data_IF_311607181047
#
_entry.id   IF_311607181047
#
_cell.length_a   1.000
_cell.length_b   1.000
_cell.length_c   1.000
_cell.angle_alpha   90.00
_cell.angle_beta   90.00
_cell.angle_gamma   90.00
#
_symmetry.space_group_name_H-M   'P 1'
#
loop_
_entity.id
_entity.type
_entity.pdbx_description
1 polymer ?
#
# COMPACT_ATOMS: atom_id res chain seq x y z
N UNK A 1 -15.87 -3.96 8.79
CA UNK A 1 -14.59 -4.25 8.42
C UNK A 1 -13.58 -3.34 8.48
N UNK A 2 -13.40 -2.08 7.61
CA UNK A 2 -12.83 -1.39 8.42
C UNK A 2 -13.16 -0.26 9.46
N UNK A 3 -14.27 -0.04 9.45
CA UNK A 3 -15.06 1.16 11.08
C UNK A 3 -14.53 0.14 11.78
N UNK A 4 -14.52 -1.26 11.85
CA UNK A 4 -13.85 -2.00 13.53
C UNK A 4 -12.73 -2.12 13.06
N UNK A 5 -12.01 -2.10 12.36
CA UNK A 5 -10.31 -1.43 12.74
C UNK A 5 -10.06 -0.24 12.79
N UNK A 6 -10.60 0.80 12.74
CA UNK A 6 -10.30 2.18 13.41
C UNK A 6 -10.88 2.21 14.36
N UNK A 7 -12.19 1.87 15.14
CA UNK A 7 -12.67 1.39 16.29
C UNK A 7 -11.50 0.79 17.40
N UNK A 8 -10.90 -0.38 16.88
CA UNK A 8 -10.30 -1.09 17.40
C UNK A 8 -8.70 -0.08 17.63
N UNK A 9 -8.07 0.55 16.93
CA UNK A 9 -7.08 1.50 16.74
C UNK A 9 -7.17 2.83 18.13
N UNK A 10 -8.36 3.22 17.84
CA UNK A 10 -8.93 4.15 18.64
C UNK A 10 -8.88 3.74 20.27
N UNK A 11 -9.75 2.63 20.13
CA UNK A 11 -9.63 1.65 21.70
C UNK A 11 -7.74 1.48 22.10
N UNK A 12 -6.96 0.92 21.11
CA UNK A 12 -6.07 0.82 21.80
C UNK A 12 -4.91 1.74 21.61
N UNK A 13 -5.40 2.60 21.26
CA UNK A 13 -4.83 4.57 21.90
C UNK A 13 -5.26 4.83 23.03
N UNK A 14 -6.61 5.14 23.42
CA UNK A 14 -7.22 5.51 24.45
C UNK A 14 -6.62 4.44 25.53
N UNK A 15 -7.13 2.90 25.63
CA UNK A 15 -6.74 1.69 26.68
C UNK A 15 -5.72 1.21 26.23
N UNK A 16 -4.44 1.32 26.02
CA UNK A 16 -3.53 0.83 25.82
C UNK A 16 -3.58 -0.85 26.33
N UNK A 17 -3.41 -2.13 25.77
CA UNK A 17 -3.54 -3.31 25.93
C UNK A 17 -1.73 -4.31 25.86
N UNK A 18 -1.02 -3.89 27.09
CA UNK A 18 0.72 -4.44 26.68
C UNK A 18 0.76 -5.91 26.44
N UNK A 19 -0.72 -6.21 26.76
CA UNK A 19 -0.23 -7.70 26.68
C UNK A 19 -1.32 -8.17 25.20
N UNK A 20 -1.52 -7.79 25.06
CA UNK A 20 -2.79 -8.38 23.62
C UNK A 20 -2.33 -9.41 23.14
N UNK A 21 -0.68 -9.29 22.47
CA UNK A 21 0.06 -9.64 21.75
C UNK A 21 1.39 -10.57 22.63
N UNK A 22 0.87 -10.50 23.38
CA UNK A 22 2.14 -11.54 24.33
C UNK A 22 2.28 -12.75 23.76
N UNK A 23 3.36 -13.43 23.97
CA UNK A 23 4.34 -14.47 23.34
C UNK A 23 3.91 -14.40 21.30
N UNK A 24 3.52 -13.58 20.92
CA UNK A 24 3.25 -13.44 19.53
C UNK A 24 4.47 -12.95 18.84
N UNK A 25 4.80 -13.64 17.63
CA UNK A 25 6.60 -12.78 16.38
C UNK A 25 5.23 -12.40 14.87
N UNK A 26 5.48 -11.52 14.85
CA UNK A 26 5.34 -11.00 13.19
C UNK A 26 6.61 -11.31 12.87
N UNK A 27 6.72 -11.68 11.50
CA UNK A 27 7.63 -11.73 10.51
C UNK A 27 7.48 -10.57 9.88
N UNK A 28 8.58 -9.53 9.26
CA UNK A 28 8.61 -8.80 8.12
C UNK A 28 9.31 -9.05 7.35
N UNK A 29 9.14 -8.83 6.38
CA UNK A 29 9.97 -9.13 5.04
C UNK A 29 9.25 -8.10 4.09
N UNK A 30 11.20 -7.49 3.86
CA UNK A 30 10.90 -6.00 2.96
C UNK A 30 12.14 -6.68 1.87
N UNK A 31 11.08 -6.79 1.18
CA UNK A 31 11.97 -6.51 -0.61
C UNK A 31 11.79 -5.23 -1.03
N UNK A 32 11.96 -3.74 -0.12
CA UNK A 32 11.83 -2.70 -0.63
C UNK A 32 11.98 -2.20 0.72
N UNK A 33 13.42 -0.95 1.17
CA UNK A 33 13.35 -0.69 2.20
C UNK A 33 12.13 0.21 2.41
N UNK A 34 11.88 0.76 4.18
CA UNK A 34 11.06 1.55 4.66
C UNK A 34 11.60 1.96 5.69
N UNK A 35 11.82 3.02 6.50
CA UNK A 35 12.45 3.63 7.65
C UNK A 35 11.22 3.69 8.32
N UNK A 36 9.76 4.15 7.92
CA UNK A 36 8.64 4.28 8.94
C UNK A 36 7.69 2.87 9.27
N UNK A 37 7.59 2.30 8.21
CA UNK A 37 6.89 1.12 7.98
C UNK A 37 7.87 -0.10 9.07
N UNK A 38 8.87 -0.04 8.83
CA UNK A 38 9.85 -0.97 9.86
C UNK A 38 9.79 -0.43 11.47
N UNK A 39 9.63 0.79 11.19
CA UNK A 39 9.87 1.19 13.04
C UNK A 39 8.52 1.39 13.50
N UNK A 40 7.72 2.02 12.65
CA UNK A 40 5.90 1.61 13.33
C UNK A 40 5.65 -0.21 13.67
N UNK A 41 6.11 -1.01 12.51
CA UNK A 41 5.48 -2.25 13.30
C UNK A 41 6.53 -2.46 14.35
N UNK A 42 7.48 -3.02 14.06
CA UNK A 42 8.36 -3.18 15.18
C UNK A 42 7.83 -2.45 16.64
N UNK A 43 7.29 -0.92 16.54
CA UNK A 43 7.28 -0.31 17.53
C UNK A 43 6.02 -1.19 18.41
N UNK A 44 5.16 -1.20 17.59
CA UNK A 44 3.40 -1.46 17.91
C UNK A 44 3.74 -3.02 17.88
N UNK A 45 4.14 -3.79 17.79
CA UNK A 45 4.39 -5.18 18.19
C UNK A 45 5.31 -5.46 19.81
N UNK A 46 6.05 -4.73 20.32
CA UNK A 46 6.54 -4.22 21.24
C UNK A 46 5.74 -3.41 22.66
N UNK A 47 4.82 -2.66 21.72
CA UNK A 47 3.78 -2.08 23.03
C UNK A 47 2.63 -3.19 23.01
N UNK A 48 2.43 -4.03 22.38
CA UNK A 48 1.39 -4.86 22.56
C UNK A 48 1.58 -5.94 22.95
N UNK A 49 3.43 -6.08 23.58
CA UNK A 49 4.01 -7.38 23.92
C UNK A 49 4.47 -8.43 23.51
N UNK A 50 4.16 -8.12 22.01
CA UNK A 50 4.66 -9.14 20.99
C UNK A 50 6.15 -8.82 20.54
N UNK A 51 6.74 -9.81 19.63
CA UNK A 51 7.83 -9.36 19.25
C UNK A 51 7.60 -9.39 17.49
N UNK A 52 9.13 -8.95 16.60
CA UNK A 52 9.51 -9.24 15.64
C UNK A 52 10.96 -9.40 15.04
N UNK A 53 10.96 -10.11 13.95
CA UNK A 53 11.65 -10.05 13.30
C UNK A 53 11.59 -9.83 11.99
N UNK A 54 13.37 -9.20 11.26
CA UNK A 54 12.74 -8.33 9.90
C UNK A 54 13.89 -9.76 9.18
N UNK A 55 13.44 -9.14 8.34
CA UNK A 55 14.53 -10.02 6.83
C UNK A 55 14.42 -9.15 5.65
N UNK A 56 15.83 -8.90 5.31
CA UNK A 56 15.59 -8.04 3.93
C UNK A 56 16.71 -8.91 2.99
N UNK A 57 15.98 -9.56 1.95
CA UNK A 57 17.13 -10.48 1.50
C UNK A 57 17.91 -9.54 0.30
N UNK A 58 19.34 -10.47 0.57
CA UNK A 58 20.42 -9.44 0.30
C UNK A 58 20.83 -8.33 1.14
N UNK A 59 20.84 -8.35 2.14
CA UNK A 59 21.04 -7.48 3.59
C UNK A 59 21.24 -8.16 4.71
N UNK A 60 22.49 -8.55 4.82
CA UNK A 60 22.43 -9.69 5.89
C UNK A 60 22.35 -11.26 5.56
N UNK A 61 21.62 -11.09 4.94
CA UNK A 61 20.61 -12.90 4.12
C UNK A 61 21.06 -12.85 2.98
N UNK A 62 20.88 -14.20 2.31
CA UNK A 62 20.66 -13.94 0.60
C UNK A 62 19.65 -13.90 0.17
N UNK A 63 20.04 -13.61 -1.50
CA UNK A 63 18.57 -13.20 -2.07
C UNK A 63 17.98 -14.46 -2.67
N UNK A 64 17.07 -14.12 -2.56
CA UNK A 64 15.68 -14.70 -3.05
C UNK A 64 14.79 -13.89 -4.42
N UNK A 65 14.87 -15.35 -4.99
CA UNK A 65 13.92 -15.33 -6.49
C UNK A 65 12.68 -15.51 -6.40
N UNK A 66 12.27 -14.68 -6.90
CA UNK A 66 10.65 -14.18 -6.72
C UNK A 66 10.15 -14.81 -7.83
N UNK A 67 10.89 -14.96 -9.35
CA UNK A 67 10.01 -15.17 -10.99
C UNK A 67 9.62 -16.69 -10.80
N UNK A 68 8.37 -16.66 -11.23
CA UNK A 68 8.25 -18.49 -11.39
C UNK A 68 8.70 -19.02 -12.40
N UNK A 69 9.06 -20.11 -12.26
CA UNK A 69 9.61 -20.86 -13.35
C UNK A 69 11.48 -20.71 -13.66
N UNK A 70 11.60 -19.86 -12.87
CA UNK A 70 13.31 -18.98 -13.07
C UNK A 70 14.32 -20.68 -12.28
N UNK A 71 15.50 -20.68 -13.13
CA UNK A 71 16.36 -21.62 -13.13
C UNK A 71 17.10 -21.12 -12.13
N UNK A 72 17.45 -22.06 -10.97
CA UNK A 72 18.02 -21.63 -9.85
C UNK A 72 19.67 -21.60 -9.99
N UNK A 73 20.13 -21.11 -10.61
CA UNK A 73 21.84 -21.27 -11.10
C UNK A 73 22.15 -19.79 -11.35
N UNK A 74 21.47 -18.76 -10.98
CA UNK A 74 22.22 -17.22 -10.85
C UNK A 74 22.53 -17.02 -9.23
N UNK A 75 21.97 -15.55 -9.07
CA UNK A 75 22.52 -15.50 -7.59
C UNK A 75 21.78 -15.47 -6.15
N UNK A 76 20.70 -16.15 -6.69
CA UNK A 76 19.57 -16.12 -5.57
C UNK A 76 19.89 -17.26 -5.02
N UNK A 77 20.19 -17.41 -4.14
CA UNK A 77 20.27 -19.19 -3.01
C UNK A 77 18.79 -19.89 -2.59
N UNK A 78 17.78 -19.14 -2.70
CA UNK A 78 16.55 -19.75 -2.67
C UNK A 78 15.04 -19.22 -2.92
N UNK A 79 14.40 -19.88 -3.26
CA UNK A 79 13.26 -19.36 -4.30
C UNK A 79 11.91 -18.82 -3.27
N UNK A 80 11.08 -17.96 -3.52
CA UNK A 80 10.00 -17.30 -2.64
C UNK A 80 9.08 -18.47 -2.34
N UNK A 81 9.08 -19.69 -2.95
CA UNK A 81 8.26 -20.89 -2.98
C UNK A 81 8.72 -22.10 -1.75
N UNK A 82 9.97 -21.63 -1.47
CA UNK A 82 10.69 -22.55 -0.14
C UNK A 82 10.62 -21.12 0.82
N UNK A 83 11.46 -20.26 0.76
CA UNK A 83 11.17 -19.37 1.35
C UNK A 83 10.24 -18.65 2.26
N UNK A 84 9.06 -18.32 1.65
CA UNK A 84 7.81 -18.06 2.56
C UNK A 84 7.14 -19.14 3.42
N UNK A 85 6.96 -20.03 2.97
CA UNK A 85 6.48 -21.02 4.42
C UNK A 85 7.73 -21.29 5.38
N UNK A 86 8.50 -21.58 5.23
CA UNK A 86 9.86 -21.52 6.10
C UNK A 86 9.93 -20.55 6.93
N UNK A 87 9.70 -18.50 6.94
CA UNK A 87 9.10 -17.70 7.59
C UNK A 87 8.17 -17.86 8.09
N UNK A 88 7.44 -18.18 7.51
CA UNK A 88 5.60 -18.50 8.10
C UNK A 88 5.71 -19.15 9.63
N UNK A 89 6.44 -20.80 9.31
CA UNK A 89 6.67 -21.11 10.17
C UNK A 89 7.54 -20.88 11.72
N UNK A 90 7.97 -19.91 11.34
CA UNK A 90 8.81 -18.95 12.69
C UNK A 90 7.68 -17.83 13.28
N UNK A 91 7.03 -17.19 12.77
CA UNK A 91 5.80 -16.73 12.97
C UNK A 91 4.22 -16.74 13.25
N UNK A 92 3.55 -16.17 14.07
CA UNK A 92 2.36 -16.23 13.93
C UNK A 92 1.37 -15.27 13.04
N UNK A 93 2.15 -14.24 12.45
CA UNK A 93 1.67 -13.65 11.09
C UNK A 93 2.80 -12.95 10.34
N UNK A 94 2.84 -12.80 9.33
CA UNK A 94 4.00 -12.55 8.40
C UNK A 94 3.37 -11.07 7.61
N UNK A 95 4.06 -10.42 7.79
CA UNK A 95 4.24 -8.85 6.94
C UNK A 95 4.98 -8.48 5.26
N UNK A 96 4.42 -8.64 4.03
CA UNK A 96 5.43 -8.70 3.23
C UNK A 96 5.34 -7.05 2.67
N UNK A 97 6.60 -6.47 2.25
CA UNK A 97 6.81 -4.92 1.48
C UNK A 97 7.15 -5.50 0.20
N UNK A 98 6.37 -5.59 -0.96
CA UNK A 98 7.15 -5.44 -1.96
C UNK A 98 6.56 -4.64 -3.37
N UNK A 99 7.40 -3.72 -3.87
CA UNK A 99 6.93 -2.81 -4.82
C UNK A 99 7.12 -3.54 -6.01
N UNK A 100 6.27 -2.58 -7.44
CA UNK A 100 6.60 -2.79 -8.54
C UNK A 100 7.56 -2.58 -9.06
N UNK A 101 7.59 -3.47 -10.10
CA UNK A 101 8.99 -3.57 -10.85
C UNK A 101 9.71 -2.27 -11.68
N UNK A 102 8.75 -1.25 -12.05
CA UNK A 102 8.42 -0.67 -13.04
C UNK A 102 8.71 -0.46 -14.31
N UNK A 103 9.03 -1.86 -14.35
CA UNK A 103 9.24 -2.34 -15.85
C UNK A 103 7.76 -2.79 -16.96
N UNK A 104 7.34 -2.76 -16.35
CA UNK A 104 5.79 -3.50 -17.22
C UNK A 104 4.73 -3.19 -16.71
N UNK A 105 3.95 -2.00 -16.51
CA UNK A 105 2.43 -1.58 -15.95
C UNK A 105 1.29 -2.93 -15.88
N UNK A 106 1.49 -3.87 -16.82
CA UNK A 106 0.71 -4.59 -16.58
C UNK A 106 0.86 -5.72 -15.90
N UNK A 107 2.37 -6.18 -15.79
CA UNK A 107 2.61 -7.01 -14.67
C UNK A 107 2.76 -6.77 -13.62
N UNK A 108 3.04 -5.36 -13.32
CA UNK A 108 2.82 -4.49 -11.79
C UNK A 108 1.82 -4.39 -11.45
N UNK A 109 0.45 -4.27 -12.25
CA UNK A 109 -0.81 -4.32 -11.65
C UNK A 109 -1.55 -5.41 -11.84
N UNK A 110 -0.94 -6.94 -11.91
CA UNK A 110 -1.25 -7.75 -11.70
C UNK A 110 -0.86 -8.54 -10.26
N UNK A 111 0.03 -8.33 -9.98
CA UNK A 111 0.96 -8.12 -8.58
C UNK A 111 1.40 -9.35 -8.95
N UNK A 112 1.64 -10.33 -9.57
CA UNK A 112 1.64 -11.55 -9.71
C UNK A 112 2.99 -12.26 -8.55
N UNK A 113 3.65 -11.68 -8.62
CA UNK A 113 5.03 -11.88 -7.41
C UNK A 113 4.52 -12.23 -5.83
N UNK A 114 3.38 -10.99 -6.04
CA UNK A 114 3.39 -10.66 -4.59
C UNK A 114 2.28 -11.36 -3.84
N UNK A 115 1.18 -11.72 -5.03
CA UNK A 115 0.33 -12.72 -5.06
C UNK A 115 0.66 -14.09 -4.36
N UNK A 116 1.90 -14.41 -5.66
CA UNK A 116 2.16 -15.88 -4.86
C UNK A 116 2.77 -15.63 -3.41
N UNK A 117 3.30 -14.64 -3.13
CA UNK A 117 4.04 -14.55 -1.94
C UNK A 117 2.71 -14.88 -0.93
N UNK A 118 1.86 -14.03 -0.89
CA UNK A 118 0.65 -14.11 -0.11
C UNK A 118 0.10 -14.95 -0.39
N UNK A 119 -0.09 -15.94 -1.35
CA UNK A 119 -1.00 -17.71 -1.48
C UNK A 119 0.10 -18.30 -0.73
N UNK A 120 1.71 -18.56 -0.70
CA UNK A 120 2.57 -19.29 0.28
C UNK A 120 2.38 -18.96 1.86
N UNK A 121 1.92 -18.06 1.77
CA UNK A 121 1.67 -17.65 3.59
C UNK A 121 0.88 -18.29 4.06
N UNK A 122 0.69 -19.54 4.75
CA UNK A 122 -0.62 -20.47 5.82
C UNK A 122 -0.73 -20.01 6.85
N UNK A 123 0.17 -18.37 7.09
CA UNK A 123 -0.53 -17.76 7.96
C UNK A 123 -1.42 -16.02 8.37
N UNK A 124 -2.08 -15.58 9.24
CA UNK A 124 -2.34 -14.43 8.83
C UNK A 124 -0.99 -13.68 7.97
N UNK A 125 -1.46 -12.51 6.85
CA UNK A 125 -1.03 -12.26 6.09
C UNK A 125 -1.46 -10.46 6.27
N UNK A 126 -0.13 -9.74 6.35
CA UNK A 126 0.09 -8.07 6.19
C UNK A 126 0.28 -7.69 5.11
N UNK A 127 0.13 -6.78 4.04
CA UNK A 127 0.15 -6.25 2.85
C UNK A 127 0.90 -4.98 3.68
N UNK A 128 2.28 -4.81 3.55
CA UNK A 128 3.10 -3.78 4.37
C UNK A 128 3.37 -2.71 3.23
N UNK A 129 3.09 -2.87 1.79
CA UNK A 129 3.03 -2.42 0.75
C UNK A 129 3.12 -3.01 -0.63
N UNK A 130 2.97 -3.09 -1.95
CA UNK A 130 2.49 -3.74 -2.86
C UNK A 130 2.21 -2.58 -4.18
N UNK A 131 2.73 -3.10 -5.03
CA UNK A 131 3.15 -2.48 -6.21
C UNK A 131 1.44 -1.83 -6.67
N UNK A 132 0.37 -2.03 -6.14
CA UNK A 132 -0.93 -1.44 -5.89
C UNK A 132 -1.52 -1.14 -5.26
N UNK A 133 -0.99 -1.28 -3.80
CA UNK A 133 -2.13 -1.20 -2.52
C UNK A 133 -1.18 -0.63 -1.79
N UNK A 134 -1.54 0.03 -0.61
CA UNK A 134 -0.30 0.77 0.08
C UNK A 134 -1.88 0.83 1.84
N UNK A 135 -2.10 -0.46 2.44
CA UNK A 135 -3.54 -0.74 3.18
C UNK A 135 -3.75 0.23 4.47
N UNK A 136 -2.52 0.03 4.75
CA UNK A 136 -1.83 0.23 6.14
C UNK A 136 -2.08 1.88 6.30
N UNK A 137 -1.22 2.81 4.74
CA UNK A 137 -1.49 4.01 4.71
C UNK A 137 -2.51 4.37 4.66
N UNK A 138 -3.91 3.74 3.63
CA UNK A 138 -4.90 3.95 3.73
C UNK A 138 -5.52 3.68 5.00
N UNK A 139 -5.50 3.09 6.02
CA UNK A 139 -6.12 3.00 7.21
C UNK A 139 -5.85 4.12 8.35
N UNK A 140 -4.57 4.79 7.99
CA UNK A 140 -4.10 5.13 8.90
C UNK A 140 -4.85 7.29 8.29
N UNK A 141 -4.75 7.07 6.92
CA UNK A 141 -5.27 8.59 6.31
C UNK A 141 -6.78 8.38 6.60
N UNK A 142 -7.45 7.40 6.50
CA UNK A 142 -8.83 7.54 7.14
C UNK A 142 -9.44 7.49 8.36
N UNK A 143 -8.61 7.51 8.93
CA UNK A 143 -8.64 7.58 10.74
C UNK A 143 -8.33 9.05 11.09
N UNK A 144 -7.15 9.26 10.51
CA UNK A 144 -6.57 10.76 10.85
C UNK A 144 -8.24 11.56 9.86
N UNK A 145 -8.51 11.45 8.92
CA UNK A 145 -9.67 12.55 8.59
C UNK A 145 -11.10 12.18 9.45
N UNK A 146 -11.44 10.58 10.08
CA UNK A 146 -12.54 10.78 11.19
C UNK A 146 -12.25 11.55 12.12
N UNK A 147 -10.50 11.38 12.81
CA UNK A 147 -10.75 12.24 14.00
C UNK A 147 -10.40 13.67 13.27
N UNK A 148 -10.13 14.22 13.18
CA UNK A 148 -10.52 15.50 12.28
C UNK A 148 -12.02 16.11 11.89
N UNK A 149 -12.72 14.94 12.47
CA UNK A 149 -13.91 15.15 11.88
C UNK A 149 -14.57 15.43 10.29
N UNK A 150 -13.45 15.03 9.76
CA UNK A 150 -13.76 15.33 7.91
C UNK A 150 -15.07 14.87 7.67
N UNK A 151 -15.90 15.46 7.37
CA UNK A 151 -17.53 14.78 6.32
C UNK A 151 -17.42 13.39 5.82
N UNK A 152 -17.95 12.55 5.91
CA UNK A 152 -18.19 11.35 5.11
C UNK A 152 -18.56 11.41 3.65
N UNK A 153 -19.25 12.81 3.39
CA UNK A 153 -19.66 13.22 2.28
C UNK A 153 -18.79 14.42 1.46
N UNK A 154 -17.55 14.71 1.95
CA UNK A 154 -16.92 15.77 1.78
C UNK A 154 -15.93 15.33 0.42
N UNK A 155 -15.76 16.44 -0.05
CA UNK A 155 -15.02 16.64 -1.33
C UNK A 155 -13.67 16.31 -0.72
N UNK A 156 -12.91 15.25 -1.63
CA UNK A 156 -11.24 14.52 -1.57
C UNK A 156 -10.93 14.88 -2.91
N UNK A 157 -9.70 15.33 -2.96
CA UNK A 157 -8.98 16.25 -4.45
C UNK A 157 -7.62 15.07 -4.01
N UNK A 158 -7.22 14.36 -5.03
CA UNK A 158 -6.16 13.55 -4.91
C UNK A 158 -5.46 14.14 -6.07
N UNK A 159 -4.56 14.92 -5.36
CA UNK A 159 -3.73 16.00 -6.54
C UNK A 159 -2.14 15.14 -6.81
N UNK A 160 -1.98 14.83 -8.42
CA UNK A 160 -1.01 14.34 -9.18
C UNK A 160 -0.04 16.14 -8.45
N UNK A 161 0.79 15.62 -8.33
CA UNK A 161 2.19 16.98 -7.72
C UNK A 161 3.89 16.40 -8.44
N UNK A 162 4.46 17.35 -8.60
CA UNK A 162 5.88 16.79 -9.59
C UNK A 162 6.61 16.50 -8.09
N UNK A 163 7.36 15.38 -8.68
CA UNK A 163 8.41 14.89 -7.88
C UNK A 163 9.94 14.19 -8.85
N UNK A 164 10.82 14.77 -8.36
CA UNK A 164 12.27 14.35 -9.53
C UNK A 164 12.22 12.78 -9.75
N UNK A 165 11.82 11.81 -9.51
CA UNK A 165 11.70 10.52 -9.34
C UNK A 165 10.39 10.06 -9.61
N UNK A 166 9.64 9.51 -10.76
CA UNK A 166 8.65 8.50 -10.81
C UNK A 166 8.44 7.68 -9.45
N UNK A 167 7.04 7.92 -8.87
CA UNK A 167 6.73 7.23 -7.73
C UNK A 167 5.93 5.78 -8.36
N UNK A 168 5.70 5.02 -7.37
CA UNK A 168 5.12 3.90 -7.63
C UNK A 168 3.50 4.20 -7.43
N UNK A 169 2.36 3.83 -8.03
CA UNK A 169 1.15 3.75 -8.16
C UNK A 169 0.51 3.31 -6.87
N UNK A 170 1.18 2.42 -6.32
CA UNK A 170 0.70 2.22 -4.58
C UNK A 170 0.13 2.66 -4.01
N UNK A 171 0.35 4.06 -3.68
CA UNK A 171 -0.41 5.19 -3.01
C UNK A 171 -1.79 5.82 -3.25
N UNK A 172 -1.42 6.37 -4.79
CA UNK A 172 -2.40 7.18 -4.86
C UNK A 172 -3.43 5.77 -5.46
N UNK A 173 -3.62 4.66 -5.55
CA UNK A 173 -4.37 3.65 -5.70
C UNK A 173 -5.18 3.44 -4.57
N UNK A 174 -4.36 3.25 -3.61
CA UNK A 174 -5.19 2.98 -2.47
C UNK A 174 -5.56 4.55 -1.79
N UNK A 175 -5.19 5.10 -1.82
CA UNK A 175 -5.60 6.47 -1.52
C UNK A 175 -7.07 6.37 -2.05
N UNK A 176 -7.29 7.00 -3.12
CA UNK A 176 -7.97 7.16 -4.26
C UNK A 176 -9.59 5.88 -4.29
N UNK A 177 -8.76 4.36 -3.90
CA UNK A 177 -9.64 3.59 -3.00
C UNK A 177 -10.54 3.84 -1.80
N UNK A 178 -9.77 4.21 -0.95
CA UNK A 178 -10.24 4.55 0.37
C UNK A 178 -11.01 5.26 0.79
N UNK A 179 -10.68 6.73 -0.17
CA UNK A 179 -11.78 7.70 -0.01
C UNK A 179 -12.98 6.98 -0.84
N UNK A 180 -12.92 6.84 -1.64
CA UNK A 180 -14.16 6.47 -2.57
C UNK A 180 -15.15 4.97 -1.40
N UNK A 181 -14.79 4.44 -0.57
CA UNK A 181 -14.98 3.52 0.49
C UNK A 181 -15.13 4.44 1.56
N UNK A 182 -14.96 5.85 1.46
CA UNK A 182 -15.60 6.17 2.70
C UNK A 182 -16.62 7.23 2.33
N UNK A 183 -17.41 6.84 1.20
CA UNK A 183 -18.45 7.77 0.45
C UNK A 183 -18.12 9.60 0.30
N UNK A 184 -16.69 9.40 0.19
CA UNK A 184 -16.68 10.89 -0.23
C UNK A 184 -16.46 11.47 -2.23
N UNK A 185 -16.94 12.54 -2.22
CA UNK A 185 -17.04 12.99 -3.41
C UNK A 185 -14.91 13.00 -3.86
N UNK A 186 -14.62 12.09 -4.79
CA UNK A 186 -13.45 12.03 -5.26
C UNK A 186 -12.99 12.42 -6.39
N UNK A 187 -11.85 13.33 -6.33
CA UNK A 187 -11.43 14.15 -7.82
C UNK A 187 -10.13 14.29 -7.62
N UNK A 188 -10.01 13.14 -9.13
CA UNK A 188 -8.23 12.51 -9.45
C UNK A 188 -7.83 14.06 -9.86
N UNK A 189 -7.13 14.92 -9.74
CA UNK A 189 -6.43 16.36 -10.50
C UNK A 189 -5.59 16.18 -10.61
N UNK A 190 -4.75 16.37 -12.28
CA UNK A 190 -3.74 15.47 -12.68
C UNK A 190 -4.18 16.35 -13.95
N UNK A 191 -2.70 16.10 -14.85
CA UNK A 191 -1.88 16.78 -15.99
C UNK A 191 -2.41 16.09 -17.22
N UNK A 192 -2.69 16.48 -18.09
CA UNK A 192 -2.36 15.42 -19.22
C UNK A 192 -1.51 14.31 -19.47
N UNK A 193 -1.71 12.98 -19.80
CA UNK A 193 -0.51 11.90 -19.23
C UNK A 193 -0.39 11.19 -18.06
N UNK A 194 -0.96 12.06 -17.34
CA UNK A 194 -1.07 11.23 -16.26
C UNK A 194 -1.92 10.82 -15.40
N UNK A 195 -3.05 10.02 -16.04
CA UNK A 195 -4.09 9.14 -15.50
C UNK A 195 -3.92 8.15 -14.71
N UNK A 196 -4.39 7.69 -14.35
CA UNK A 196 -4.42 6.40 -13.31
C UNK A 196 -4.98 5.65 -14.42
N UNK A 197 -4.39 4.38 -13.87
CA UNK A 197 -4.23 3.07 -14.50
C UNK A 197 -6.46 2.73 -14.92
N UNK A 198 -7.12 2.54 -15.45
CA UNK A 198 -8.17 1.76 -15.76
C UNK A 198 -8.55 1.37 -14.58
N UNK A 199 -8.03 0.27 -14.09
CA UNK A 199 -8.53 -0.59 -13.03
C UNK A 199 -8.69 -0.05 -12.70
N UNK A 200 -7.40 0.54 -11.97
CA UNK A 200 -7.58 1.64 -10.30
C UNK A 200 -8.85 2.06 -10.52
N UNK A 201 -9.01 3.07 -11.34
CA UNK A 201 -10.82 3.93 -11.36
C UNK A 201 -11.61 3.18 -11.59
N UNK A 202 -11.71 1.61 -12.35
CA UNK A 202 -13.04 0.93 -12.20
C UNK A 202 -13.20 0.72 -11.01
N UNK A 203 -11.94 0.38 -10.08
CA UNK A 203 -11.85 -0.22 -8.73
C UNK A 203 -12.51 0.55 -7.55
N UNK A 204 -12.06 2.18 -7.81
CA UNK A 204 -12.40 3.00 -7.13
C UNK A 204 -14.13 3.60 -7.17
N UNK A 205 -14.40 3.80 -8.50
CA UNK A 205 -15.86 3.91 -8.70
C UNK A 205 -16.69 2.77 -8.30
N UNK A 206 -16.39 1.71 -8.39
CA UNK A 206 -16.97 0.52 -7.67
C UNK A 206 -17.72 0.28 -6.26
N UNK A 207 -16.35 0.69 -5.56
CA UNK A 207 -16.43 1.26 -4.22
C UNK A 207 -17.55 2.38 -3.76
N UNK A 208 -17.16 3.46 -4.98
CA UNK A 208 -18.13 4.97 -4.55
C UNK A 208 -19.68 4.65 -5.02
N UNK A 209 -19.82 3.64 -5.39
CA UNK A 209 -21.40 3.03 -5.87
C UNK A 209 -22.17 2.46 -4.38
N UNK A 210 -21.44 1.22 -4.16
CA UNK A 210 -21.53 0.76 -3.06
C UNK A 210 -21.77 1.95 -1.80
N UNK A 211 -20.73 2.75 -1.59
CA UNK A 211 -20.73 3.92 -0.21
C UNK A 211 -21.50 5.20 -0.42
N UNK A 212 -22.36 5.01 -1.61
CA UNK A 212 -22.71 6.24 -2.02
C UNK A 212 -22.04 7.70 -2.17
N UNK A 213 -20.73 7.60 -2.53
CA UNK A 213 -19.78 8.62 -2.88
C UNK A 213 -19.63 8.31 -4.77
N UNK A 214 -18.82 9.52 -4.91
CA UNK A 214 -18.34 9.80 -6.68
C UNK A 214 -17.12 8.94 -6.69
N UNK A 215 -16.60 9.38 -7.66
CA UNK A 215 -15.41 9.60 -8.43
C UNK A 215 -15.22 9.90 -10.01
N UNK A 216 -14.80 11.41 -10.08
CA UNK A 216 -14.14 11.70 -11.58
C UNK A 216 -12.65 11.98 -11.74
N UNK A 217 -12.49 12.69 -12.86
CA UNK A 217 -11.48 13.25 -12.77
C UNK A 217 -11.45 14.78 -13.65
N UNK A 218 -10.08 15.40 -13.31
CA UNK A 218 -10.05 16.55 -14.24
C UNK A 218 -8.87 16.70 -14.42
N UNK A 219 -8.59 17.92 -14.84
CA UNK A 219 -7.38 19.09 -14.96
C UNK A 219 -7.75 20.72 -14.54
N UNK A 220 -8.39 20.69 -14.36
CA UNK A 220 -8.71 22.15 -14.01
C UNK A 220 -8.58 22.38 -12.78
N UNK A 221 -7.77 22.94 -12.24
CA UNK A 221 -7.16 23.34 -10.79
C UNK A 221 -8.57 23.72 -10.06
N UNK A 222 -9.30 24.76 -10.32
CA UNK A 222 -9.67 25.54 -9.94
C UNK A 222 -11.26 24.92 -9.71
N UNK A 223 -12.00 24.28 -10.52
CA UNK A 223 -12.92 23.19 -10.19
C UNK A 223 -12.51 21.94 -9.32
N UNK A 224 -11.49 21.57 -9.56
CA UNK A 224 -11.00 20.33 -9.07
C UNK A 224 -11.05 21.05 -6.80
N UNK A 225 -10.48 22.08 -6.80
CA UNK A 225 -10.14 22.58 -5.56
C UNK A 225 -11.24 22.96 -4.71
N UNK A 226 -12.05 23.63 -4.84
CA UNK A 226 -13.47 24.65 -5.24
C UNK A 226 -14.48 23.52 -4.02
N UNK A 227 -14.26 23.65 -2.46
CA UNK A 227 -15.00 23.00 -1.85
C UNK A 227 -14.48 22.00 -1.21
N UNK A 228 -13.26 21.67 -1.51
CA UNK A 228 -12.16 20.93 -1.10
C UNK A 228 -12.25 21.04 0.61
N UNK A 229 -12.73 19.54 1.13
CA UNK A 229 -12.08 19.52 2.24
C UNK A 229 -11.08 18.69 2.76
N UNK A 230 -10.65 17.94 1.96
CA UNK A 230 -9.19 16.98 1.70
C UNK A 230 -8.41 17.41 0.82
N UNK A 231 -7.18 17.95 0.52
CA UNK A 231 -6.25 17.85 -1.00
C UNK A 231 -4.91 16.77 0.22
N UNK A 232 -4.93 15.84 -1.01
CA UNK A 232 -3.96 15.16 -0.72
C UNK A 232 -3.30 14.75 -2.12
N UNK A 233 -1.70 15.80 -1.90
CA UNK A 233 -1.14 15.88 -2.71
C UNK A 233 0.14 14.84 -2.89
N UNK A 234 0.10 13.93 -3.87
CA UNK A 234 1.23 12.69 -4.67
C UNK A 234 1.56 12.94 -5.65
N UNK A 235 2.55 12.53 -5.89
CA UNK A 235 3.50 11.88 -6.99
C UNK A 235 3.21 10.82 -7.26
N UNK A 236 2.78 10.25 -8.80
CA UNK A 236 3.07 8.92 -9.15
C UNK A 236 3.61 9.00 -10.90
N UNK A 237 4.13 8.10 -11.45
CA UNK A 237 4.85 7.93 -12.43
C UNK A 237 3.75 7.89 -13.70
N UNK A 238 4.07 8.40 -15.03
CA UNK A 238 2.82 8.28 -16.20
C UNK A 238 3.11 6.83 -16.39
N UNK A 239 2.27 6.55 -16.66
CA UNK A 239 1.77 5.01 -17.51
C UNK A 239 1.81 5.06 -18.89
N UNK A 240 2.25 6.44 -19.60
CA UNK A 240 2.67 6.31 -20.81
C UNK A 240 3.64 6.32 -21.12
N UNK A 241 4.66 6.67 -20.06
CA UNK A 241 6.10 6.68 -19.93
C UNK A 241 6.67 5.19 -19.34
N UNK A 242 5.56 4.57 -18.88
CA UNK A 242 5.85 3.79 -17.90
C UNK A 242 7.38 2.20 -18.15
N UNK A 243 8.18 2.43 -17.23
CA UNK A 243 9.77 1.66 -17.82
C UNK A 243 10.12 2.40 -17.99
N UNK A 244 10.50 3.47 -18.45
CA UNK A 244 11.17 4.52 -19.48
C UNK A 244 11.45 5.71 -18.37
N UNK A 245 12.19 5.76 -17.31
CA UNK A 245 12.41 7.18 -16.75
C UNK A 245 13.16 8.40 -17.05
N UNK A 246 13.54 8.09 -18.11
CA UNK A 246 14.46 9.38 -19.07
C UNK A 246 13.21 9.90 -19.62
N UNK A 247 12.23 9.28 -20.16
CA UNK A 247 10.84 9.76 -20.94
C UNK A 247 10.35 10.75 -19.70
N UNK A 248 10.24 10.30 -18.28
CA UNK A 248 9.18 10.50 -17.65
C UNK A 248 10.02 12.21 -17.06
N UNK A 249 11.25 12.21 -17.18
CA UNK A 249 12.02 13.32 -16.48
C UNK A 249 12.22 14.63 -17.49
N UNK A 250 11.55 14.31 -18.86
CA UNK A 250 11.37 15.11 -20.41
C UNK A 250 10.26 16.23 -19.99
#
# INVERSE_FOLDING_TARGET
>A
QVADLIALARRLQEHPEPHALAGKILGLLFMNPSLRTLSSFQAGMMRLGGSSFVVTPGQGTWQVETRTGAVMNAGAAEHVREAIPVLASYCDALGIRSFAEGKDLAADIAETQFRLMADLCNKPFVNMESAMNHPCQALADWKTMDDLAVPRTGRFVLSWVYHPRALPLAVPAATLHMAAQRGMEVVVLRPEGYALPEQVMAKARAAAKVSGGCVGETSDRASALAGAHVLYAKEWGSPECYGDPEAETR
#
